data_IF_312701616538
#
_entry.id   IF_312701616538
#
_cell.length_a   1.000
_cell.length_b   1.000
_cell.length_c   1.000
_cell.angle_alpha   90.00
_cell.angle_beta   90.00
_cell.angle_gamma   90.00
#
_symmetry.space_group_name_H-M   'P 1'
#
loop_
_entity.id
_entity.type
_entity.pdbx_description
1 polymer ?
#
# COMPACT_ATOMS: atom_id res chain seq x y z
N UNK A 1 -22.37 -27.96 6.51
CA UNK A 1 -23.14 -26.65 6.29
C UNK A 1 -24.19 -27.17 5.03
N UNK A 2 -25.29 -26.27 5.29
CA UNK A 2 -26.01 -26.60 4.08
C UNK A 2 -25.82 -25.55 3.52
N UNK A 3 -25.53 -25.38 1.96
CA UNK A 3 -25.65 -24.27 0.65
C UNK A 3 -26.93 -23.93 0.66
N UNK A 4 -26.86 -22.33 0.74
CA UNK A 4 -28.19 -21.92 0.80
C UNK A 4 -29.32 -22.25 -0.25
N UNK A 5 -30.09 -22.65 -0.40
CA UNK A 5 -31.63 -22.56 -1.43
C UNK A 5 -31.48 -21.25 -2.26
N UNK A 6 -30.28 -21.25 -3.10
CA UNK A 6 -30.18 -20.23 -4.36
C UNK A 6 -30.81 -21.06 -5.01
N UNK A 7 -32.24 -20.39 -5.69
CA UNK A 7 -33.41 -21.02 -6.39
C UNK A 7 -32.62 -21.10 -7.65
N UNK A 8 -31.70 -20.91 -8.75
CA UNK A 8 -31.20 -21.57 -9.70
C UNK A 8 -29.90 -21.35 -10.10
N UNK A 9 -29.28 -20.76 -8.95
CA UNK A 9 -27.55 -20.35 -9.47
C UNK A 9 -26.59 -21.77 -9.12
N UNK A 10 -25.16 -21.72 -10.15
CA UNK A 10 -24.59 -22.82 -9.33
C UNK A 10 -23.10 -22.03 -8.81
N UNK A 11 -22.72 -22.16 -7.58
CA UNK A 11 -21.59 -21.30 -7.28
C UNK A 11 -20.28 -22.37 -6.94
N UNK A 12 -19.13 -22.03 -6.76
CA UNK A 12 -18.39 -22.98 -7.03
C UNK A 12 -17.88 -23.02 -5.30
N UNK A 13 -17.27 -24.12 -4.78
CA UNK A 13 -17.72 -24.85 -3.79
C UNK A 13 -16.47 -23.96 -2.84
N UNK A 14 -15.48 -23.81 -3.90
CA UNK A 14 -14.23 -23.26 -3.09
C UNK A 14 -14.37 -21.95 -2.34
N UNK A 15 -14.96 -21.14 -3.62
CA UNK A 15 -15.54 -19.41 -3.25
C UNK A 15 -17.07 -19.21 -2.67
N UNK A 16 -17.69 -20.18 -2.31
CA UNK A 16 -18.53 -20.40 -1.52
C UNK A 16 -18.28 -20.83 0.12
N UNK A 17 -17.56 -21.44 0.05
CA UNK A 17 -16.32 -21.61 1.30
C UNK A 17 -15.76 -20.55 1.84
N UNK A 18 -15.36 -19.68 0.95
CA UNK A 18 -14.31 -18.46 1.28
C UNK A 18 -15.14 -17.51 1.76
N UNK A 19 -16.03 -17.09 1.10
CA UNK A 19 -17.19 -15.93 1.43
C UNK A 19 -17.48 -16.05 2.42
N UNK A 20 -18.20 -17.24 2.92
CA UNK A 20 -19.12 -17.26 4.07
C UNK A 20 -18.52 -18.05 5.57
N UNK A 21 -16.85 -18.10 5.14
CA UNK A 21 -15.98 -18.80 6.39
C UNK A 21 -14.93 -17.57 6.81
N UNK A 22 -14.91 -17.07 5.45
CA UNK A 22 -13.86 -15.98 5.89
C UNK A 22 -13.94 -14.50 5.20
N UNK A 23 -15.28 -14.08 4.47
CA UNK A 23 -15.59 -12.73 4.49
C UNK A 23 -16.69 -12.27 5.09
N UNK A 24 -18.02 -12.78 5.17
CA UNK A 24 -18.93 -12.41 6.02
C UNK A 24 -19.36 -12.67 6.54
N UNK A 25 -18.54 -13.79 7.94
CA UNK A 25 -18.58 -13.71 9.18
C UNK A 25 -18.05 -12.47 9.97
N UNK A 26 -16.91 -11.68 9.66
CA UNK A 26 -16.82 -10.34 9.69
C UNK A 26 -17.46 -8.86 9.41
N UNK A 27 -18.54 -9.55 8.69
CA UNK A 27 -19.56 -8.32 8.15
C UNK A 27 -20.94 -8.44 8.68
N UNK A 28 -21.37 -9.11 9.47
CA UNK A 28 -22.49 -9.33 10.04
C UNK A 28 -23.87 -9.54 8.81
N UNK A 29 -23.67 -9.59 7.90
CA UNK A 29 -24.17 -10.10 6.79
C UNK A 29 -24.67 -11.12 6.40
N UNK A 30 -26.51 -11.62 6.52
CA UNK A 30 -26.73 -13.35 6.66
C UNK A 30 -25.83 -13.24 5.22
N UNK A 31 -25.44 -15.19 5.34
CA UNK A 31 -25.19 -15.69 4.53
C UNK A 31 -26.48 -15.88 3.28
N UNK A 32 -27.93 -16.08 3.03
CA UNK A 32 -28.64 -16.06 2.60
C UNK A 32 -29.08 -15.01 1.64
N UNK A 33 -28.97 -13.55 2.60
CA UNK A 33 -29.47 -12.55 2.35
C UNK A 33 -27.99 -11.89 1.14
N UNK A 34 -26.65 -12.53 1.74
CA UNK A 34 -25.85 -12.00 0.42
C UNK A 34 -25.70 -12.70 -0.75
N UNK A 35 -25.89 -13.61 -0.87
CA UNK A 35 -25.72 -14.23 -2.05
C UNK A 35 -27.29 -13.91 -2.78
N UNK A 36 -28.58 -14.21 -2.54
CA UNK A 36 -29.45 -13.43 -3.51
C UNK A 36 -29.04 -12.32 -3.79
N UNK A 37 -28.59 -11.42 -2.99
CA UNK A 37 -28.21 -9.68 -3.69
C UNK A 37 -27.25 -9.88 -4.07
N UNK A 38 -26.20 -10.80 -4.63
CA UNK A 38 -25.45 -10.71 -5.31
C UNK A 38 -25.90 -11.52 -6.76
N UNK A 39 -26.77 -12.62 -6.69
CA UNK A 39 -27.76 -12.97 -7.92
C UNK A 39 -28.55 -11.98 -8.44
N UNK A 40 -29.32 -11.51 -7.95
CA UNK A 40 -29.78 -10.30 -8.37
C UNK A 40 -28.92 -9.10 -9.09
N UNK A 41 -27.80 -8.61 -8.74
CA UNK A 41 -26.79 -7.78 -8.71
C UNK A 41 -26.13 -8.26 -9.79
N UNK A 42 -26.20 -9.11 -10.45
CA UNK A 42 -25.29 -9.94 -11.51
C UNK A 42 -26.63 -10.02 -12.68
N UNK A 43 -27.53 -10.18 -12.36
CA UNK A 43 -28.75 -10.52 -13.25
C UNK A 43 -29.28 -9.14 -13.72
N UNK A 44 -29.12 -8.10 -13.11
CA UNK A 44 -29.47 -6.56 -13.27
C UNK A 44 -28.33 -6.12 -14.57
N UNK A 45 -26.91 -6.16 -14.20
CA UNK A 45 -25.68 -6.06 -14.84
C UNK A 45 -25.68 -7.10 -16.19
N UNK A 46 -25.89 -8.09 -16.22
CA UNK A 46 -25.99 -8.83 -17.74
C UNK A 46 -26.97 -8.21 -18.51
N UNK A 47 -28.29 -7.59 -17.99
CA UNK A 47 -29.50 -6.66 -18.99
C UNK A 47 -28.68 -5.78 -19.00
N UNK A 48 -28.08 -4.63 -18.41
CA UNK A 48 -27.61 -3.65 -18.67
C UNK A 48 -26.57 -2.72 -17.94
N UNK A 49 -25.59 -3.90 -18.63
CA UNK A 49 -23.78 -3.10 -18.25
C UNK A 49 -23.60 -1.90 -18.13
N UNK A 50 -24.03 -1.07 -19.12
CA UNK A 50 -23.72 0.39 -19.18
C UNK A 50 -24.52 1.22 -18.33
N UNK A 51 -25.21 0.40 -17.21
CA UNK A 51 -26.11 1.02 -16.47
C UNK A 51 -24.93 1.21 -15.04
N UNK A 52 -23.96 -0.09 -14.84
CA UNK A 52 -23.40 -0.42 -13.97
C UNK A 52 -22.09 0.27 -14.08
N UNK A 53 -21.25 0.39 -15.25
CA UNK A 53 -20.44 -0.07 -15.98
C UNK A 53 -20.00 1.67 -17.46
N UNK A 54 -19.30 2.75 -16.88
CA UNK A 54 -19.23 3.94 -18.29
C UNK A 54 -17.47 3.18 -18.32
N UNK A 55 -17.94 2.78 -19.94
CA UNK A 55 -16.36 2.68 -20.81
C UNK A 55 -15.87 4.00 -21.29
N UNK A 56 -16.78 4.59 -21.41
CA UNK A 56 -16.29 6.17 -22.37
C UNK A 56 -14.94 6.71 -21.73
N UNK A 57 -14.68 6.33 -20.88
CA UNK A 57 -13.55 7.19 -20.13
C UNK A 57 -12.89 6.13 -19.89
N UNK A 58 -11.49 5.92 -20.22
CA UNK A 58 -9.91 5.56 -19.78
C UNK A 58 -9.27 6.09 -18.48
N UNK A 59 -9.48 5.34 -17.38
CA UNK A 59 -8.48 5.96 -16.47
C UNK A 59 -7.06 6.06 -17.09
N UNK A 60 -6.65 7.05 -16.72
CA UNK A 60 -5.28 6.85 -16.58
C UNK A 60 -4.57 6.89 -15.21
N UNK A 61 -3.60 6.26 -15.00
CA UNK A 61 -3.08 6.20 -14.00
C UNK A 61 -2.12 7.19 -13.21
N UNK A 62 -1.96 8.01 -12.20
CA UNK A 62 -1.77 9.27 -12.23
C UNK A 62 -0.14 8.69 -12.01
N UNK A 63 0.78 10.10 -12.44
CA UNK A 63 2.01 9.88 -12.51
C UNK A 63 3.10 8.88 -11.36
N UNK A 64 2.60 9.16 -10.18
CA UNK A 64 3.14 8.45 -8.65
C UNK A 64 2.42 7.49 -8.98
N UNK A 65 2.87 6.29 -9.06
CA UNK A 65 1.41 4.87 -9.20
C UNK A 65 2.82 3.92 -9.43
N UNK A 66 2.50 2.69 -8.31
CA UNK A 66 2.94 1.59 -8.43
C UNK A 66 2.18 0.49 -8.58
N UNK A 67 2.23 -0.36 -9.73
CA UNK A 67 1.67 -1.76 -9.95
C UNK A 67 1.75 -2.65 -9.46
N UNK A 68 1.08 -3.82 -8.83
CA UNK A 68 1.39 -5.35 -8.28
C UNK A 68 0.15 -5.82 -8.86
N UNK A 69 0.43 -6.97 -9.56
CA UNK A 69 -0.04 -8.24 -9.26
C UNK A 69 -0.64 -8.74 -8.25
N UNK A 70 -1.84 -9.00 -8.09
CA UNK A 70 -2.43 -9.68 -7.04
C UNK A 70 -1.84 -11.28 -6.82
N UNK A 71 -1.36 -12.05 -8.00
CA UNK A 71 -0.77 -13.28 -7.91
C UNK A 71 0.11 -13.33 -7.51
N UNK A 72 1.35 -11.88 -7.49
CA UNK A 72 2.66 -12.02 -7.76
C UNK A 72 2.65 -11.15 -5.84
N UNK A 73 2.83 -12.30 -5.17
CA UNK A 73 2.86 -11.97 -3.21
C UNK A 73 4.39 -11.18 -3.48
N UNK A 74 5.94 -11.86 -4.29
CA UNK A 74 6.56 -10.37 -4.00
C UNK A 74 6.40 -9.56 -4.23
N UNK A 75 5.91 -8.90 -5.52
CA UNK A 75 5.65 -8.00 -6.01
C UNK A 75 4.80 -7.02 -5.29
N UNK A 76 3.32 -7.34 -4.87
CA UNK A 76 2.85 -7.05 -3.54
C UNK A 76 3.32 -5.96 -2.61
N UNK A 77 4.49 -7.43 -1.80
CA UNK A 77 5.60 -6.82 -0.43
C UNK A 77 6.01 -5.68 -1.14
N UNK A 78 6.87 -5.51 -1.70
CA UNK A 78 7.58 -4.91 -2.46
C UNK A 78 7.15 -3.40 -2.69
N UNK A 79 5.65 -3.33 -3.46
CA UNK A 79 4.82 -2.03 -3.46
C UNK A 79 4.87 -1.67 -1.75
N UNK A 80 4.04 -2.51 -0.86
CA UNK A 80 4.01 -2.01 0.47
C UNK A 80 4.88 -1.38 0.86
N UNK A 81 6.48 -1.99 0.44
CA UNK A 81 6.95 -1.50 1.11
C UNK A 81 8.60 -0.20 0.44
N UNK A 82 7.43 0.36 -1.11
CA UNK A 82 8.04 1.43 -1.31
C UNK A 82 7.77 2.44 -1.14
N UNK A 83 7.06 3.13 0.21
CA UNK A 83 6.63 4.41 1.28
C UNK A 83 7.90 5.05 1.27
N UNK A 84 9.38 4.16 1.52
CA UNK A 84 10.65 4.48 2.23
C UNK A 84 11.17 4.19 0.47
N UNK A 85 11.98 5.56 -0.08
CA UNK A 85 12.61 4.96 -1.13
C UNK A 85 13.87 4.74 -0.90
N UNK A 86 15.25 4.40 -0.82
CA UNK A 86 16.36 4.88 -0.71
C UNK A 86 17.03 6.07 -1.92
N UNK A 87 17.43 6.91 -1.79
CA UNK A 87 18.20 8.03 -2.85
C UNK A 87 19.37 7.13 -3.42
N UNK A 88 19.84 6.22 -2.43
CA UNK A 88 21.20 5.33 -3.11
C UNK A 88 21.09 4.33 -4.02
N UNK A 89 19.34 3.95 -4.75
CA UNK A 89 19.64 3.04 -5.53
C UNK A 89 19.31 3.70 -6.54
N UNK A 90 19.46 5.25 -6.72
CA UNK A 90 18.91 5.65 -8.05
C UNK A 90 19.80 6.85 -8.25
N UNK A 91 20.88 7.40 -7.09
CA UNK A 91 21.69 8.16 -7.22
C UNK A 91 23.53 8.10 -6.52
N UNK A 92 24.13 8.65 -7.07
CA UNK A 92 25.55 8.40 -5.97
C UNK A 92 25.30 9.16 -4.91
N UNK A 93 26.62 9.07 -4.17
CA UNK A 93 26.83 9.33 -2.68
C UNK A 93 26.39 11.09 -2.78
N UNK A 94 27.57 11.72 -3.65
CA UNK A 94 27.38 12.68 -4.16
C UNK A 94 26.03 13.61 -3.95
N UNK A 95 25.03 12.95 -5.00
CA UNK A 95 23.79 13.51 -5.32
C UNK A 95 23.22 13.15 -4.55
N UNK A 96 23.12 12.26 -3.73
CA UNK A 96 22.10 11.91 -2.11
C UNK A 96 21.92 12.91 -1.22
N UNK A 97 23.66 13.31 -1.59
CA UNK A 97 23.89 14.20 -0.23
C UNK A 97 23.38 16.06 -1.35
N UNK A 98 23.67 16.56 -2.46
CA UNK A 98 23.10 17.30 -2.73
C UNK A 98 21.72 17.75 -2.35
N UNK A 99 20.56 16.35 -3.11
CA UNK A 99 19.50 16.27 -2.51
C UNK A 99 18.99 17.09 -0.97
N UNK A 100 19.98 16.45 0.08
CA UNK A 100 19.73 17.73 1.06
C UNK A 100 20.18 18.73 1.33
N UNK A 101 21.02 19.37 0.49
CA UNK A 101 21.18 20.18 0.19
C UNK A 101 20.45 21.29 -0.12
N UNK A 102 19.87 21.01 -1.40
CA UNK A 102 18.77 21.50 -1.84
C UNK A 102 17.45 21.65 -0.87
N UNK A 103 17.04 20.71 -0.32
CA UNK A 103 15.63 20.39 0.56
C UNK A 103 16.15 20.82 1.91
N UNK A 104 17.05 20.55 2.49
CA UNK A 104 16.92 20.59 4.10
C UNK A 104 18.36 21.43 4.13
N UNK A 105 19.11 22.77 3.37
CA UNK A 105 20.36 23.47 3.70
C UNK A 105 20.88 23.55 4.72
N UNK A 106 22.17 24.05 5.13
CA UNK A 106 22.32 24.42 6.26
C UNK A 106 22.62 25.63 6.23
N UNK A 107 22.67 26.57 7.36
CA UNK A 107 22.91 28.27 7.42
C UNK A 107 24.11 28.46 7.17
N UNK A 108 25.13 27.13 7.18
CA UNK A 108 26.55 27.58 6.60
C UNK A 108 27.27 26.42 6.12
N UNK A 109 28.15 25.71 5.03
CA UNK A 109 28.51 25.02 4.61
C UNK A 109 27.84 23.58 3.57
N UNK A 110 27.98 22.52 3.57
CA UNK A 110 27.02 21.92 2.70
C UNK A 110 27.33 20.10 3.48
N UNK A 111 26.10 19.50 3.48
CA UNK A 111 26.00 18.23 4.06
C UNK A 111 26.70 17.50 3.41
N UNK A 112 27.45 17.65 2.32
CA UNK A 112 28.74 17.06 2.01
C UNK A 112 30.25 16.75 2.82
N UNK A 113 30.49 17.72 3.49
CA UNK A 113 31.35 18.14 4.20
C UNK A 113 31.32 18.06 5.80
N UNK A 114 29.85 17.14 6.12
CA UNK A 114 29.68 16.85 7.98
C UNK A 114 30.55 15.57 8.19
N UNK A 115 30.87 15.63 9.05
CA UNK A 115 31.47 14.47 9.97
C UNK A 115 30.78 13.93 11.08
N UNK A 116 29.58 14.99 11.73
CA UNK A 116 28.79 14.16 12.68
C UNK A 116 27.81 15.20 12.90
N UNK A 117 26.41 14.34 12.82
CA UNK A 117 25.29 14.96 13.22
C UNK A 117 24.61 14.55 14.93
N UNK A 118 24.69 16.28 15.71
CA UNK A 118 24.39 15.56 17.30
C UNK A 118 23.10 16.88 17.31
N UNK A 119 22.10 16.06 17.93
CA UNK A 119 20.78 16.81 18.31
C UNK A 119 20.94 17.77 19.76
N UNK A 120 20.87 18.50 19.80
CA UNK A 120 20.98 19.73 21.10
C UNK A 120 19.93 20.54 21.33
N UNK A 121 19.25 20.28 22.76
CA UNK A 121 17.69 20.16 22.50
C UNK A 121 17.07 20.28 21.50
N UNK A 122 16.01 20.85 20.67
CA UNK A 122 15.16 20.55 19.57
C UNK A 122 15.70 20.86 18.08
N UNK A 123 17.20 21.56 18.17
CA UNK A 123 17.82 21.67 17.28
C UNK A 123 19.00 20.65 16.75
N UNK A 124 18.82 20.15 15.80
CA UNK A 124 19.77 19.46 14.42
C UNK A 124 21.32 20.55 14.16
N UNK A 125 22.32 19.69 14.77
CA UNK A 125 23.85 20.40 14.57
C UNK A 125 24.48 19.45 13.93
N UNK A 126 24.97 20.04 12.63
CA UNK A 126 26.12 19.63 11.56
C UNK A 126 27.62 20.08 12.12
N UNK A 127 28.45 19.01 12.41
CA UNK A 127 30.10 19.29 12.92
C UNK A 127 31.07 19.24 11.49
N UNK A 128 31.76 20.20 11.06
CA UNK A 128 32.49 20.20 10.34
C UNK A 128 34.13 19.69 10.70
N UNK A 129 34.77 19.24 9.78
CA UNK A 129 36.24 18.60 10.03
C UNK A 129 36.77 20.10 11.09
N UNK A 130 36.92 21.23 10.62
CA UNK A 130 37.47 22.11 11.60
C UNK A 130 36.82 22.52 12.90
N UNK A 131 35.80 21.45 13.18
CA UNK A 131 35.14 21.76 14.30
C UNK A 131 34.32 23.03 14.42
N UNK A 132 34.17 23.95 13.11
CA UNK A 132 32.60 24.63 12.88
C UNK A 132 31.83 23.41 13.12
N UNK A 133 30.56 24.38 13.52
CA UNK A 133 29.07 23.95 13.25
C UNK A 133 28.09 24.30 12.70
N UNK A 134 27.28 24.09 12.23
CA UNK A 134 25.96 24.65 11.37
C UNK A 134 24.59 24.07 11.81
N UNK A 135 23.49 24.77 12.32
CA UNK A 135 21.75 24.44 12.14
C UNK A 135 21.52 24.20 10.49
N UNK A 136 20.30 23.87 10.49
CA UNK A 136 19.46 23.76 9.24
C UNK A 136 18.92 25.20 8.98
N UNK A 137 19.34 25.97 8.00
CA UNK A 137 18.58 26.89 7.40
C UNK A 137 16.66 27.16 8.02
N UNK A 138 16.58 26.03 8.11
CA UNK A 138 14.71 26.03 9.16
C UNK A 138 14.52 24.78 9.66
N UNK A 139 15.19 25.38 11.06
CA UNK A 139 15.31 24.39 12.22
C UNK A 139 13.87 23.35 12.28
N UNK A 140 12.55 24.14 11.84
CA UNK A 140 11.61 23.37 12.31
C UNK A 140 11.40 21.91 11.28
N UNK A 141 12.48 22.18 10.15
CA UNK A 141 12.69 20.95 9.07
C UNK A 141 12.66 19.63 10.26
N UNK A 142 13.71 19.89 10.84
CA UNK A 142 13.84 18.60 11.84
C UNK A 142 12.77 18.02 12.70
N UNK A 143 12.18 16.82 12.90
CA UNK A 143 10.97 16.78 13.66
C UNK A 143 11.06 15.25 14.58
N UNK A 144 12.34 15.06 14.35
CA UNK A 144 12.26 13.43 15.10
C UNK A 144 13.89 12.88 14.40
N UNK A 145 13.92 11.74 16.02
CA UNK A 145 15.41 11.20 15.65
C UNK A 145 14.93 9.70 16.36
N UNK A 146 16.18 8.99 16.02
CA UNK A 146 16.58 7.48 16.51
C UNK A 146 17.56 7.42 17.08
N UNK A 147 17.77 6.42 18.22
CA UNK A 147 19.07 6.63 19.04
C UNK A 147 19.22 7.71 19.80
N UNK A 148 20.48 7.86 20.72
CA UNK A 148 20.83 9.14 21.48
C UNK A 148 21.48 10.41 20.90
N UNK A 149 20.68 11.49 21.48
CA UNK A 149 20.47 13.03 20.59
C UNK A 149 22.47 13.01 20.59
N UNK A 150 23.58 12.78 21.28
CA UNK A 150 24.79 12.99 20.83
C UNK A 150 25.11 12.15 19.78
N UNK A 151 24.88 11.01 19.39
CA UNK A 151 25.23 10.02 18.14
C UNK A 151 23.52 9.39 17.75
N UNK A 152 22.97 10.46 16.91
CA UNK A 152 21.52 9.33 16.63
C UNK A 152 21.85 8.20 15.32
N UNK A 153 21.37 7.61 15.50
CA UNK A 153 21.09 6.41 14.98
C UNK A 153 20.18 6.75 13.64
N UNK A 154 19.13 7.50 13.50
CA UNK A 154 18.30 7.75 12.53
C UNK A 154 17.82 9.74 12.89
N UNK A 155 18.15 10.54 11.86
CA UNK A 155 17.50 11.63 12.02
C UNK A 155 16.26 11.37 10.51
N UNK A 156 15.40 12.40 11.30
CA UNK A 156 14.40 12.70 10.59
C UNK A 156 13.67 14.01 10.27
N UNK A 157 13.91 14.40 9.07
CA UNK A 157 13.77 15.58 8.37
C UNK A 157 12.09 15.73 7.68
N UNK A 158 11.33 16.96 7.56
CA UNK A 158 10.22 17.41 7.02
C UNK A 158 10.10 18.17 6.25
N UNK A 159 9.85 18.00 4.65
CA UNK A 159 9.96 18.72 3.63
C UNK A 159 9.12 20.29 4.10
N UNK A 160 9.42 21.30 4.18
CA UNK A 160 8.54 22.46 4.23
C UNK A 160 7.06 22.37 2.88
N UNK A 161 7.49 22.50 1.94
CA UNK A 161 6.62 22.49 0.87
C UNK A 161 5.71 21.46 0.64
N UNK A 162 6.17 19.96 1.29
CA UNK A 162 5.47 18.58 1.36
C UNK A 162 5.06 17.85 2.13
N UNK A 163 4.16 17.34 2.44
CA UNK A 163 4.16 16.36 3.76
C UNK A 163 4.70 15.19 3.90
N UNK A 164 5.91 14.93 3.21
CA UNK A 164 6.53 13.58 2.98
C UNK A 164 8.14 14.11 4.13
N UNK A 165 8.37 12.73 4.45
CA UNK A 165 9.62 13.38 5.54
C UNK A 165 11.28 12.25 4.49
N UNK A 166 11.77 12.36 5.59
CA UNK A 166 13.36 12.11 5.33
C UNK A 166 13.87 11.73 5.80
N UNK A 167 14.55 10.46 6.03
CA UNK A 167 15.57 9.59 6.88
C UNK A 167 16.83 9.73 6.50
N UNK A 168 17.47 10.24 7.40
CA UNK A 168 19.20 9.85 7.39
C UNK A 168 19.65 9.01 7.92
N UNK A 169 19.69 7.82 7.87
CA UNK A 169 20.08 6.52 8.59
C UNK A 169 21.54 6.52 8.49
N UNK A 170 21.82 6.73 9.74
CA UNK A 170 23.45 6.85 10.24
C UNK A 170 24.25 5.10 10.88
N UNK A 171 25.06 4.86 10.03
CA UNK A 171 25.79 3.48 10.47
C UNK A 171 26.99 3.37 9.96
N UNK A 172 28.09 4.11 10.50
CA UNK A 172 29.64 3.66 10.74
C UNK A 172 29.95 3.12 10.74
N UNK A 173 29.37 1.46 10.88
CA UNK A 173 29.98 0.39 10.46
C UNK A 173 29.29 -0.36 9.85
N UNK A 174 28.25 0.69 8.85
CA UNK A 174 27.77 -0.30 7.68
C UNK A 174 28.65 -0.09 6.63
N UNK A 175 28.23 -1.01 5.45
CA UNK A 175 28.79 -0.99 4.06
C UNK A 175 28.63 0.28 2.65
N UNK A 176 27.79 1.60 3.32
CA UNK A 176 28.21 2.67 2.81
C UNK A 176 28.51 3.60 3.76
N UNK A 177 28.08 3.33 5.48
CA UNK A 177 28.07 4.62 6.16
C UNK A 177 29.90 4.56 6.24
N UNK A 178 30.67 3.37 6.79
CA UNK A 178 31.59 3.35 6.81
C UNK A 178 32.67 3.98 5.72
N UNK A 179 32.15 4.59 4.58
CA UNK A 179 33.09 5.45 3.24
C UNK A 179 32.35 6.79 3.47
N UNK A 180 31.60 6.93 4.66
CA UNK A 180 30.87 8.41 4.66
C UNK A 180 31.54 9.23 5.68
N UNK A 181 32.03 10.09 4.97
CA UNK A 181 32.19 11.25 6.18
C UNK A 181 31.78 11.23 7.73
N UNK A 182 30.25 11.46 7.88
CA UNK A 182 29.51 11.55 8.43
C UNK A 182 28.71 10.41 9.25
N UNK A 183 28.76 9.47 8.19
CA UNK A 183 28.50 7.97 8.66
C UNK A 183 26.91 7.39 7.92
N UNK A 184 26.92 8.28 7.15
CA UNK A 184 25.44 7.94 6.68
C UNK A 184 25.46 7.00 5.67
N UNK A 185 24.45 6.23 6.10
CA UNK A 185 24.68 4.73 5.69
C UNK A 185 23.13 4.94 4.71
N UNK A 186 22.29 5.43 5.19
CA UNK A 186 20.88 5.78 3.84
C UNK A 186 20.39 6.79 3.84
N UNK A 187 19.80 7.68 3.04
CA UNK A 187 19.00 8.72 2.96
C UNK A 187 17.26 7.97 2.33
N UNK A 188 16.72 8.07 3.14
CA UNK A 188 15.16 7.16 2.84
C UNK A 188 14.59 8.37 2.84
N UNK A 189 13.60 8.53 1.21
CA UNK A 189 12.65 9.63 1.51
C UNK A 189 11.45 9.19 0.99
N UNK A 190 10.07 9.34 1.69
CA UNK A 190 9.04 9.10 2.05
C UNK A 190 8.53 9.51 0.50
N UNK A 191 7.80 8.41 0.13
CA UNK A 191 7.11 8.60 -1.53
C UNK A 191 5.45 8.73 -0.97
N UNK A 192 4.89 9.89 -2.18
CA UNK A 192 3.07 9.63 -1.92
C UNK A 192 2.71 8.37 -3.22
N UNK A 193 3.37 7.43 -3.10
CA UNK A 193 3.04 6.69 -4.17
C UNK A 193 1.83 5.79 -4.03
N UNK A 194 0.91 5.74 -4.94
CA UNK A 194 -0.29 5.16 -4.91
C UNK A 194 -0.28 3.66 -5.37
N UNK A 195 -0.48 2.70 -4.34
CA UNK A 195 -0.41 1.29 -4.85
C UNK A 195 -1.38 0.64 -5.48
N UNK A 196 -1.50 0.31 -6.88
CA UNK A 196 -2.15 -0.58 -7.38
C UNK A 196 -2.21 -1.80 -7.45
N UNK A 197 -3.20 -2.39 -6.52
CA UNK A 197 -3.44 -3.80 -6.56
C UNK A 197 -4.10 -4.61 -7.74
N UNK A 198 -3.51 -5.43 -8.58
CA UNK A 198 -4.05 -5.50 -9.92
C UNK A 198 -4.43 -6.51 -9.97
N UNK A 199 -5.37 -6.93 -10.48
CA UNK A 199 -6.80 -8.29 -10.85
C UNK A 199 -6.90 -8.09 -12.38
N UNK A 200 -6.51 -7.51 -13.21
CA UNK A 200 -6.60 -7.40 -14.35
C UNK A 200 -5.14 -7.91 -15.16
N UNK A 201 -4.09 -7.35 -14.29
CA UNK A 201 -2.66 -8.33 -15.45
C UNK A 201 -2.94 -9.91 -15.46
N UNK A 202 -3.62 -10.60 -14.98
CA UNK A 202 -3.60 -12.17 -15.24
C UNK A 202 -5.04 -12.40 -15.39
N UNK A 203 -5.17 -13.47 -16.70
CA UNK A 203 -6.54 -14.44 -16.47
C UNK A 203 -6.27 -15.68 -15.61
N UNK A 204 -7.30 -15.80 -14.65
CA UNK A 204 -6.62 -16.95 -13.79
C UNK A 204 -8.36 -17.64 -13.82
N UNK A 205 -8.05 -18.48 -12.87
CA UNK A 205 -8.99 -19.58 -12.89
C UNK A 205 -9.19 -19.39 -11.72
N UNK A 206 -10.75 -19.64 -11.00
CA UNK A 206 -11.53 -20.16 -10.39
C UNK A 206 -10.72 -20.18 -8.63
N UNK A 207 -9.81 -21.03 -8.49
CA UNK A 207 -8.84 -21.29 -7.58
C UNK A 207 -8.23 -20.51 -7.60
N UNK A 208 -7.47 -20.19 -8.84
CA UNK A 208 -6.23 -19.04 -8.52
C UNK A 208 -7.33 -17.80 -7.90
N UNK A 209 -8.22 -17.37 -9.01
CA UNK A 209 -8.84 -15.86 -8.48
C UNK A 209 -9.49 -16.09 -6.37
N UNK A 210 -9.67 -17.20 -5.73
CA UNK A 210 -9.85 -17.38 -4.56
C UNK A 210 -8.75 -17.19 -3.74
N UNK A 211 -7.49 -17.52 -4.14
CA UNK A 211 -5.86 -17.45 -4.12
C UNK A 211 -6.04 -15.96 -3.47
N UNK A 212 -6.49 -15.16 -4.90
CA UNK A 212 -6.25 -13.76 -5.51
C UNK A 212 -7.14 -12.87 -4.39
N UNK A 213 -7.94 -13.34 -4.05
CA UNK A 213 -8.43 -12.96 -2.56
C UNK A 213 -8.19 -12.66 -1.13
N UNK A 214 -7.65 -14.09 -0.73
CA UNK A 214 -6.65 -14.40 0.35
C UNK A 214 -5.47 -13.38 0.55
N UNK A 215 -4.38 -13.33 -1.00
CA UNK A 215 -3.57 -12.57 -0.90
C UNK A 215 -3.63 -11.18 -1.03
N UNK A 216 -4.95 -10.22 -1.17
CA UNK A 216 -5.81 -9.04 -0.99
C UNK A 216 -5.83 -8.66 0.31
N UNK A 217 -6.77 -9.77 1.15
CA UNK A 217 -6.73 -10.04 2.77
C UNK A 217 -5.43 -9.86 3.71
N UNK A 218 -4.91 -10.65 3.22
CA UNK A 218 -3.14 -10.45 4.00
C UNK A 218 -2.54 -8.78 3.30
N UNK A 219 -2.72 -8.97 2.58
CA UNK A 219 -1.91 -7.50 1.84
C UNK A 219 -2.83 -6.17 2.97
N UNK A 220 -3.76 -6.17 3.12
CA UNK A 220 -4.29 -4.92 3.63
C UNK A 220 -4.15 -5.66 5.09
N UNK A 221 -4.15 -6.27 5.63
CA UNK A 221 -3.74 -6.74 7.06
C UNK A 221 -2.79 -6.27 7.38
N UNK A 222 -1.45 -6.00 6.56
CA UNK A 222 -0.07 -6.20 6.87
C UNK A 222 0.58 -7.68 7.01
N UNK A 223 0.33 -8.47 6.84
CA UNK A 223 0.37 -9.91 6.71
C UNK A 223 0.85 -10.44 6.14
N UNK A 224 0.85 -10.08 4.71
CA UNK A 224 1.56 -10.48 3.65
C UNK A 224 3.53 -11.14 3.73
N UNK A 225 3.20 -12.38 3.63
CA UNK A 225 4.59 -12.82 3.58
C UNK A 225 4.93 -14.27 2.17
N UNK A 226 6.35 -13.84 1.82
CA UNK A 226 6.79 -14.63 1.02
C UNK A 226 8.32 -15.13 0.77
N UNK A 227 8.28 -16.55 0.62
CA UNK A 227 9.94 -16.64 0.31
C UNK A 227 10.88 -16.76 -0.84
N UNK A 228 11.68 -15.92 -0.70
CA UNK A 228 12.59 -15.69 -2.05
C UNK A 228 13.55 -16.66 -1.64
N UNK A 229 14.54 -16.76 -2.58
CA UNK A 229 15.85 -17.59 -2.93
C UNK A 229 16.82 -17.05 -2.97
N UNK A 230 17.74 -16.66 -1.73
CA UNK A 230 18.58 -16.34 -2.05
C UNK A 230 20.01 -17.00 -1.70
N UNK A 231 21.17 -17.01 -2.45
CA UNK A 231 22.82 -17.73 -2.63
C UNK A 231 22.31 -19.17 -2.18
N UNK A 232 21.30 -20.01 -2.30
CA UNK A 232 21.26 -21.43 -2.19
C UNK A 232 20.61 -21.11 -0.16
N UNK A 233 19.83 -20.43 -0.11
CA UNK A 233 19.27 -20.55 1.04
C UNK A 233 17.82 -19.82 1.03
N UNK A 234 16.74 -20.03 1.76
CA UNK A 234 15.57 -19.67 1.94
C UNK A 234 15.36 -18.29 2.44
N UNK A 235 15.32 -17.14 2.59
CA UNK A 235 14.60 -16.08 3.28
C UNK A 235 12.92 -15.74 3.29
N UNK A 236 12.89 -15.23 4.16
CA UNK A 236 11.48 -14.75 4.18
C UNK A 236 11.14 -13.07 3.89
N UNK A 237 10.21 -12.63 3.24
CA UNK A 237 10.24 -11.59 2.85
C UNK A 237 8.82 -11.29 3.16
N UNK A 238 8.33 -9.82 4.27
CA UNK A 238 7.26 -9.32 4.89
C UNK A 238 6.84 -8.52 4.57
N UNK A 239 6.09 -7.73 4.50
CA UNK A 239 5.50 -6.18 4.89
C UNK A 239 6.01 -5.78 6.38
N UNK A 240 6.64 -4.24 5.79
CA UNK A 240 7.34 -3.27 6.65
C UNK A 240 6.41 -2.83 7.45
N UNK A 241 6.59 -2.83 9.06
CA UNK A 241 5.93 -2.23 9.86
C UNK A 241 5.80 -0.72 9.91
N UNK A 242 5.08 -0.03 10.81
CA UNK A 242 5.07 1.30 10.98
C UNK A 242 6.28 1.99 11.43
N UNK A 243 6.97 2.45 11.72
CA UNK A 243 8.26 3.05 11.53
C UNK A 243 8.01 4.51 13.06
N UNK A 244 8.84 4.09 14.45
CA UNK A 244 8.33 4.97 15.27
C UNK A 244 9.60 5.73 15.73
N UNK A 245 9.59 6.73 15.51
CA UNK A 245 10.65 7.60 15.99
C UNK A 245 10.58 8.18 17.16
N UNK A 246 11.47 9.11 17.91
CA UNK A 246 11.30 9.99 19.26
C UNK A 246 11.56 11.03 18.78
N UNK A 247 10.42 12.28 18.70
CA UNK A 247 10.15 13.35 18.28
C UNK A 247 11.11 14.21 19.56
N UNK A 248 10.72 15.59 19.63
CA UNK A 248 12.16 16.61 19.92
C UNK A 248 11.76 16.82 21.38
N UNK A 249 10.25 16.26 21.87
CA UNK A 249 9.82 16.36 23.37
C UNK A 249 10.37 14.82 23.98
N UNK A 250 10.58 14.13 23.37
CA UNK A 250 10.54 12.40 23.94
C UNK A 250 9.54 11.72 23.28
N UNK A 251 8.52 12.17 22.14
CA UNK A 251 7.35 11.39 22.70
C UNK A 251 7.24 10.64 21.70
N UNK A 252 6.54 9.74 21.20
CA UNK A 252 6.55 8.92 20.22
C UNK A 252 6.15 9.22 18.81
N UNK A 253 6.76 9.39 17.69
CA UNK A 253 6.55 10.44 16.23
C UNK A 253 6.15 8.95 15.32
N UNK A 254 5.21 8.50 15.50
CA UNK A 254 5.03 7.50 14.11
C UNK A 254 4.77 7.76 12.88
N UNK A 255 5.46 7.62 12.14
CA UNK A 255 4.96 7.87 10.44
C UNK A 255 4.03 6.94 9.87
N UNK A 256 3.18 6.23 10.02
CA UNK A 256 2.28 5.88 9.05
C UNK A 256 2.86 5.00 7.81
N UNK A 257 3.51 3.53 7.62
CA UNK A 257 3.55 3.02 6.86
C UNK A 257 2.84 2.21 5.35
N UNK A 258 1.76 3.37 5.18
CA UNK A 258 0.51 3.13 4.36
C UNK A 258 0.15 4.06 3.19
N UNK A 259 0.83 3.55 2.12
CA UNK A 259 0.21 3.80 0.91
C UNK A 259 -1.26 4.26 1.03
N UNK A 260 -2.21 4.77 -0.12
CA UNK A 260 -3.08 4.68 -0.84
C UNK A 260 -3.26 3.66 -1.58
N UNK A 261 -4.17 3.13 -1.41
CA UNK A 261 -4.60 1.52 -2.33
C UNK A 261 -5.48 1.70 -3.38
N UNK A 262 -5.40 1.40 -4.36
CA UNK A 262 -6.60 0.85 -5.13
C UNK A 262 -6.44 -0.26 -5.86
N UNK A 263 -7.66 -1.13 -6.17
CA UNK A 263 -7.80 -2.36 -6.30
C UNK A 263 -8.38 -2.39 -7.63
N UNK A 264 -7.58 -2.59 -9.07
CA UNK A 264 -7.93 -2.29 -10.10
C UNK A 264 -8.35 -4.29 -10.21
N UNK A 265 -10.32 -4.02 -10.72
CA UNK A 265 -10.95 -5.23 -11.11
C UNK A 265 -10.70 -5.11 -12.29
N UNK A 266 -10.64 -6.55 -12.59
CA UNK A 266 -10.94 -7.07 -14.14
C UNK A 266 -11.48 -6.68 -15.26
N UNK A 267 -11.29 -6.68 -16.42
CA UNK A 267 -11.76 -6.16 -17.58
C UNK A 267 -13.64 -6.58 -17.39
N UNK A 268 -14.64 -5.93 -17.66
CA UNK A 268 -15.79 -6.17 -17.79
C UNK A 268 -16.02 -6.95 -18.78
N UNK A 269 -15.20 -7.62 -19.99
CA UNK A 269 -15.32 -8.56 -20.83
C UNK A 269 -15.44 -9.82 -20.54
N UNK A 270 -14.58 -9.94 -19.22
CA UNK A 270 -14.08 -11.58 -18.56
C UNK A 270 -15.38 -12.29 -18.17
N UNK A 271 -15.52 -12.94 -18.17
CA UNK A 271 -16.60 -14.40 -17.31
C UNK A 271 -15.44 -15.13 -16.29
N UNK A 272 -16.52 -16.13 -15.45
CA UNK A 272 -15.63 -16.42 -14.10
C UNK A 272 -16.62 -18.05 -14.12
N UNK A 273 -16.05 -18.77 -13.90
CA UNK A 273 -16.55 -20.26 -13.13
C UNK A 273 -16.49 -19.99 -11.71
N UNK A 274 -16.41 -19.50 -10.95
CA UNK A 274 -16.56 -19.08 -9.30
C UNK A 274 -18.34 -19.05 -9.37
N UNK A 275 -19.27 -18.76 -10.36
CA UNK A 275 -20.63 -18.31 -10.32
C UNK A 275 -21.24 -18.82 -12.00
N UNK A 276 -22.18 -19.73 -11.79
CA UNK A 276 -22.93 -19.66 -12.85
C UNK A 276 -24.33 -19.19 -12.80
N UNK A 277 -25.26 -18.56 -13.60
CA UNK A 277 -26.50 -17.97 -13.45
C UNK A 277 -27.45 -19.18 -13.86
N UNK A 278 -28.80 -19.20 -14.08
CA UNK A 278 -30.02 -20.06 -13.90
C UNK A 278 -29.91 -20.75 -15.24
N UNK A 279 -29.56 -19.63 -16.54
CA UNK A 279 -29.59 -20.11 -17.65
C UNK A 279 -28.33 -20.43 -17.90
N UNK A 280 -27.55 -21.18 -16.97
CA UNK A 280 -26.08 -21.78 -17.47
C UNK A 280 -25.17 -20.84 -18.06
N UNK A 281 -25.57 -19.72 -17.77
CA UNK A 281 -23.88 -18.67 -18.33
C UNK A 281 -22.96 -18.65 -17.11
N UNK A 282 -21.52 -18.12 -17.03
CA UNK A 282 -20.64 -17.99 -16.84
C UNK A 282 -21.00 -16.03 -15.90
N UNK A 283 -20.94 -16.14 -15.08
CA UNK A 283 -20.89 -14.61 -14.67
C UNK A 283 -20.18 -13.65 -14.76
N UNK A 284 -20.14 -12.53 -14.91
CA UNK A 284 -19.07 -11.25 -14.85
C UNK A 284 -17.97 -11.18 -14.29
N UNK A 285 -16.96 -11.54 -14.29
CA UNK A 285 -15.41 -11.34 -13.30
C UNK A 285 -15.56 -9.81 -12.73
N UNK A 286 -15.91 -8.88 -13.22
CA UNK A 286 -15.58 -7.81 -12.92
C UNK A 286 -16.62 -7.54 -11.85
N UNK A 287 -18.00 -7.99 -11.76
CA UNK A 287 -19.10 -8.29 -10.85
C UNK A 287 -18.47 -8.72 -9.55
N UNK A 288 -18.02 -10.05 -9.59
CA UNK A 288 -17.85 -10.54 -8.42
C UNK A 288 -16.32 -9.56 -7.74
N UNK A 289 -15.65 -9.56 -8.37
CA UNK A 289 -14.32 -8.41 -8.24
C UNK A 289 -14.93 -7.24 -7.19
N UNK A 290 -15.99 -6.78 -7.57
CA UNK A 290 -16.07 -5.50 -7.04
C UNK A 290 -16.75 -5.55 -5.99
N UNK A 291 -17.74 -6.60 -6.08
CA UNK A 291 -18.44 -7.35 -4.17
C UNK A 291 -17.31 -7.77 -3.50
N UNK A 292 -16.80 -8.67 -3.87
CA UNK A 292 -15.46 -8.92 -3.31
C UNK A 292 -14.55 -8.34 -2.28
N UNK A 293 -13.55 -7.62 -3.57
CA UNK A 293 -12.96 -6.51 -3.01
C UNK A 293 -13.81 -5.29 -1.95
N UNK A 294 -14.45 -5.15 -2.39
CA UNK A 294 -15.13 -4.12 -1.70
C UNK A 294 -15.70 -4.31 -0.50
N UNK A 295 -16.45 -5.42 -0.23
CA UNK A 295 -16.34 -5.93 1.35
C UNK A 295 -15.21 -6.14 2.06
N UNK A 296 -13.92 -6.45 1.18
CA UNK A 296 -12.54 -7.10 2.22
C UNK A 296 -12.04 -5.34 2.45
N UNK A 297 -12.44 -4.42 1.79
CA UNK A 297 -11.93 -2.64 1.98
C UNK A 297 -12.65 -2.52 3.00
N UNK A 298 -13.85 -2.36 2.85
CA UNK A 298 -15.14 -1.94 3.71
C UNK A 298 -14.10 -2.68 5.51
N UNK A 299 -14.74 -4.15 5.46
CA UNK A 299 -13.49 -4.30 6.36
C UNK A 299 -12.46 -4.33 7.26
N UNK A 300 -11.68 -4.01 6.67
CA UNK A 300 -10.28 -3.21 6.80
C UNK A 300 -10.17 -1.79 7.47
N UNK A 301 -11.70 -1.12 6.68
CA UNK A 301 -11.90 0.13 7.13
C UNK A 301 -12.14 0.45 8.66
N UNK A 302 -12.87 -0.19 9.05
CA UNK A 302 -13.51 -0.52 10.22
C UNK A 302 -13.34 -0.77 11.19
N UNK A 303 -12.09 -1.80 10.97
CA UNK A 303 -11.07 -2.34 12.47
C UNK A 303 -9.99 -1.25 12.72
N UNK A 304 -9.41 -0.76 11.80
CA UNK A 304 -8.12 0.50 12.13
C UNK A 304 -9.20 1.72 11.58
N UNK A 305 -8.90 2.91 12.45
CA UNK A 305 -9.29 4.32 12.82
C UNK A 305 -8.84 4.68 11.40
N UNK A 306 -8.47 4.09 10.30
CA UNK A 306 -7.83 4.71 9.39
C UNK A 306 -7.56 5.18 7.87
N UNK A 307 -7.15 6.66 7.58
CA UNK A 307 -7.08 7.88 6.82
C UNK A 307 -6.02 7.03 5.83
N UNK A 308 -6.88 6.00 5.62
CA UNK A 308 -6.23 5.14 4.22
C UNK A 308 -7.22 5.30 3.02
N UNK A 309 -6.67 5.86 2.16
CA UNK A 309 -8.01 5.77 0.80
C UNK A 309 -7.40 4.61 0.43
N UNK A 310 -9.16 3.89 0.29
CA UNK A 310 -8.82 2.64 -0.45
C UNK A 310 -9.87 2.58 -1.32
N UNK A 311 -9.99 2.49 -2.77
CA UNK A 311 -10.96 2.43 -3.81
C UNK A 311 -11.10 1.39 -4.65
N UNK A 312 -11.77 1.13 -5.20
CA UNK A 312 -12.20 -0.11 -7.02
C UNK A 312 -12.20 1.07 -7.74
N UNK A 313 -11.01 0.23 -8.76
CA UNK A 313 -10.90 0.73 -10.25
C UNK A 313 -10.98 -0.04 -11.17
N UNK A 314 -11.26 0.27 -12.34
CA UNK A 314 -11.07 0.00 -13.80
C UNK A 314 -10.27 0.56 -14.56
N UNK A 315 -9.29 -0.61 -15.05
CA UNK A 315 -8.60 0.00 -16.62
C UNK A 315 -9.27 0.39 -17.26
N UNK A 316 -10.12 0.17 -17.87
CA UNK A 316 -10.77 1.32 -19.26
C UNK A 316 -12.06 1.60 -18.53
N UNK A 317 -12.70 2.29 -18.01
CA UNK A 317 -13.91 2.99 -17.45
C UNK A 317 -13.75 3.07 -16.13
N UNK A 318 -15.54 3.47 -15.47
CA UNK A 318 -15.71 3.71 -14.03
C UNK A 318 -16.85 2.71 -13.58
N UNK A 319 -16.90 2.69 -12.25
CA UNK A 319 -18.06 2.01 -11.63
C UNK A 319 -19.15 3.50 -11.79
N UNK A 320 -20.48 3.42 -12.21
CA UNK A 320 -21.02 3.94 -11.94
C UNK A 320 -22.01 4.47 -10.48
N UNK A 321 -22.30 5.77 -10.34
CA UNK A 321 -22.91 6.14 -9.02
C UNK A 321 -23.79 5.11 -8.95
N UNK A 322 -24.36 4.06 -9.77
CA UNK A 322 -25.70 2.85 -9.62
C UNK A 322 -24.69 1.51 -9.40
N UNK A 323 -23.66 1.28 -9.59
CA UNK A 323 -23.09 0.37 -9.22
C UNK A 323 -22.58 0.77 -7.55
N UNK A 324 -21.57 2.07 -7.58
CA UNK A 324 -21.29 2.14 -6.16
C UNK A 324 -22.38 1.88 -4.96
N UNK A 325 -23.87 2.92 -5.51
CA UNK A 325 -24.51 2.17 -4.56
C UNK A 325 -25.40 0.84 -4.35
N UNK A 326 -25.29 0.35 -5.83
CA UNK A 326 -25.64 -0.90 -5.73
C UNK A 326 -24.61 -2.08 -4.39
N UNK A 327 -23.39 -1.66 -4.60
CA UNK A 327 -22.36 -2.20 -3.63
C UNK A 327 -22.77 -1.53 -2.29
N UNK A 328 -22.82 -0.59 -2.33
CA UNK A 328 -23.14 0.21 -0.73
C UNK A 328 -24.49 -0.84 0.08
N UNK A 329 -25.89 -0.63 -0.99
CA UNK A 329 -27.25 -2.00 -0.21
C UNK A 329 -26.63 -3.06 0.30
N UNK A 330 -25.58 -3.70 -0.66
CA UNK A 330 -25.63 -4.95 -0.75
C UNK A 330 -24.67 -5.11 0.72
N UNK A 331 -23.67 -4.06 0.85
CA UNK A 331 -22.60 -3.84 2.49
C UNK A 331 -23.75 -3.29 3.75
N UNK A 332 -25.43 -2.99 3.60
CA UNK A 332 -25.88 -2.21 4.47
C UNK A 332 -26.76 -3.24 4.90
N UNK A 333 -27.06 -4.33 3.81
CA UNK A 333 -28.00 -5.69 4.75
C UNK A 333 -27.25 -6.36 6.23
#
# INVERSE_FOLDING_TARGET
MNMPALKYSQIHQGFYTFINEDVLPTCGIEVNVFWQALENLITDYVQEPSHFIDTSQGNMDAANTMSASITDRQQLIQAANSRWTSLHTTASQEETKAYLDQHFALETGSHADVKNYVVYYHHLLAFFEDGSQSGLVNPSQFVALCGHKCAPDSIVLKRSDMSSHVEIAINRKGNRGAKDCAGIQDILVETNETIIVDFDAVHIDGDSKIQAFRNLQEFLEGSLTTYIAKEGSQAILRMNTEVTFTDLDGEDYVIANRSPIQIRCTKPSLKTELMREANGNLAPQVIIDAIVCGIILRLKQNKAQTQMQQSLVLQDGKFTTNMQKRIEDIFSL
#
